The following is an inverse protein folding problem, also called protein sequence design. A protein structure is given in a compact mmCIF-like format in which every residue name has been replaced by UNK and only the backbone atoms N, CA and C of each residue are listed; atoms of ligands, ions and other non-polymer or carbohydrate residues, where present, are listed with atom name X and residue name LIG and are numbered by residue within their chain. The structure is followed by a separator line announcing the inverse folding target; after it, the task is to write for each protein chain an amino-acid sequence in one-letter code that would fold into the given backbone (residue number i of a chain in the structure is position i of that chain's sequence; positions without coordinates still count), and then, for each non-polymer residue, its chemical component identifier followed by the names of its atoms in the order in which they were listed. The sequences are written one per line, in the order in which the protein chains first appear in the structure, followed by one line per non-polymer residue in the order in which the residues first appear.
data_IF_749074282124
#
_entry.id   IF_749074282124
#
_cell.length_a   1.000
_cell.length_b   1.000
_cell.length_c   1.000
_cell.angle_alpha   90.00
_cell.angle_beta   90.00
_cell.angle_gamma   90.00
#
_symmetry.space_group_name_H-M   'P 1'
#
loop_
_entity.id
_entity.type
_entity.pdbx_description
1 polymer ?
#
# COMPACT_ATOMS: atom_id res chain seq x y z
N UNK A 1 19.20 41.38 -10.78
CA UNK A 1 18.30 41.24 -9.57
C UNK A 1 17.64 39.77 -9.08
N UNK A 2 17.52 39.04 -7.54
CA UNK A 2 17.55 37.82 -7.55
C UNK A 2 15.96 38.08 -7.91
N UNK A 3 15.77 36.96 -8.39
CA UNK A 3 13.73 36.54 -8.61
C UNK A 3 13.27 36.13 -6.99
N UNK A 4 12.05 36.72 -6.53
CA UNK A 4 11.86 36.33 -4.75
C UNK A 4 10.68 36.44 -4.95
N UNK A 5 10.21 35.15 -5.14
CA UNK A 5 8.51 34.65 -4.61
C UNK A 5 8.10 35.21 -3.07
N UNK A 6 7.36 35.80 -3.20
CA UNK A 6 6.68 36.42 -1.83
C UNK A 6 5.21 36.17 -1.22
N UNK A 7 4.62 35.38 -2.47
CA UNK A 7 3.08 34.22 -1.78
C UNK A 7 3.16 33.19 -3.03
N UNK A 8 2.42 32.08 -2.09
CA UNK A 8 2.17 30.83 -2.70
C UNK A 8 0.31 31.38 -2.68
N UNK A 9 -0.42 30.53 -3.94
CA UNK A 9 -1.62 30.59 -3.71
C UNK A 9 -2.31 29.52 -3.02
N UNK A 10 -1.15 28.79 -2.69
CA UNK A 10 -1.45 27.61 -1.76
C UNK A 10 -0.33 27.30 -1.14
N UNK A 11 -0.43 26.36 -0.38
CA UNK A 11 1.07 25.68 1.12
C UNK A 11 0.72 24.32 0.31
N UNK A 12 0.43 23.27 -0.82
CA UNK A 12 0.43 22.21 -1.25
C UNK A 12 0.46 21.97 -2.81
N UNK A 13 0.78 21.06 -3.68
CA UNK A 13 0.47 20.81 -4.41
C UNK A 13 0.81 19.35 -5.17
N UNK A 14 -0.31 18.50 -5.66
CA UNK A 14 -0.42 17.44 -6.15
C UNK A 14 0.13 17.17 -7.77
N UNK A 15 0.06 15.77 -8.04
CA UNK A 15 0.32 15.81 -9.57
C UNK A 15 -1.35 16.32 -10.59
N UNK A 16 -1.40 17.09 -11.20
CA UNK A 16 -2.17 17.61 -12.33
C UNK A 16 -2.77 18.94 -11.37
N UNK A 17 -2.38 19.63 -10.55
CA UNK A 17 -2.80 20.69 -9.81
C UNK A 17 -1.40 21.81 -10.26
N UNK A 18 -2.16 23.06 -10.57
CA UNK A 18 -1.59 24.41 -10.40
C UNK A 18 -1.54 24.97 -8.98
N UNK A 19 0.10 25.92 -9.20
CA UNK A 19 -0.05 26.85 -8.15
C UNK A 19 0.58 28.15 -8.99
N UNK A 20 -0.03 29.31 -8.53
CA UNK A 20 0.22 30.72 -8.68
C UNK A 20 1.43 31.11 -7.70
N UNK A 21 2.69 31.75 -8.46
CA UNK A 21 3.99 32.56 -7.83
C UNK A 21 3.53 33.82 -7.66
N UNK A 22 3.23 34.60 -6.71
CA UNK A 22 3.78 35.73 -6.87
C UNK A 22 4.91 36.52 -5.85
N UNK A 23 5.52 37.46 -6.69
CA UNK A 23 6.71 38.18 -6.24
C UNK A 23 7.23 38.98 -7.10
N UNK A 24 8.57 39.51 -7.24
CA UNK A 24 9.32 40.19 -8.42
C UNK A 24 10.72 39.75 -8.75
N UNK A 25 11.01 40.22 -9.86
CA UNK A 25 12.16 39.98 -10.61
C UNK A 25 12.37 38.47 -11.24
N UNK A 26 11.33 37.87 -11.61
CA UNK A 26 11.42 36.46 -12.17
C UNK A 26 11.67 37.12 -14.07
N UNK A 27 11.64 38.35 -14.61
CA UNK A 27 11.79 38.56 -15.67
C UNK A 27 10.77 38.25 -17.03
N UNK A 28 11.59 39.02 -18.21
CA UNK A 28 10.45 38.83 -18.69
C UNK A 28 10.36 37.43 -19.99
N UNK A 29 11.51 36.52 -19.53
CA UNK A 29 11.94 35.75 -20.51
C UNK A 29 11.56 34.06 -19.51
N UNK A 30 10.90 33.11 -19.82
CA UNK A 30 10.72 31.84 -19.31
C UNK A 30 11.22 30.95 -19.00
N UNK A 31 11.62 31.04 -17.16
CA UNK A 31 12.14 29.99 -16.70
C UNK A 31 11.75 29.08 -16.67
N UNK A 32 12.68 27.87 -15.89
CA UNK A 32 12.12 26.23 -15.49
C UNK A 32 11.86 27.20 -13.94
N UNK A 33 10.69 26.04 -13.70
CA UNK A 33 10.10 26.03 -12.70
C UNK A 33 10.63 24.65 -11.80
N UNK A 34 11.21 23.98 -10.59
CA UNK A 34 11.25 22.68 -10.25
C UNK A 34 10.95 22.77 -8.65
N UNK A 35 10.27 21.63 -8.29
CA UNK A 35 9.88 21.80 -6.48
C UNK A 35 10.90 20.07 -6.16
N UNK A 36 12.09 20.81 -6.01
CA UNK A 36 12.71 19.93 -5.06
C UNK A 36 12.61 19.24 -3.48
N UNK A 37 12.98 18.47 -3.35
CA UNK A 37 12.95 17.23 -2.52
C UNK A 37 13.02 15.75 -2.73
N UNK A 38 12.75 14.87 -1.99
CA UNK A 38 12.89 13.42 -1.96
C UNK A 38 12.19 12.58 -3.30
N UNK A 39 12.25 13.27 -4.37
CA UNK A 39 11.79 13.35 -5.58
C UNK A 39 12.76 12.22 -6.52
N UNK A 40 11.94 11.10 -7.19
CA UNK A 40 12.96 10.47 -8.22
C UNK A 40 13.94 11.37 -9.20
N UNK A 41 15.14 11.60 -8.85
CA UNK A 41 16.41 12.50 -9.59
C UNK A 41 16.36 13.63 -8.54
N UNK A 42 16.02 13.49 -7.25
CA UNK A 42 15.55 14.81 -6.14
C UNK A 42 15.23 16.20 -7.14
N UNK A 43 13.93 16.42 -7.48
CA UNK A 43 12.91 17.51 -8.30
C UNK A 43 12.43 17.02 -9.09
N UNK A 44 11.37 17.62 -9.06
CA UNK A 44 10.43 17.48 -10.17
C UNK A 44 9.74 18.33 -10.81
N UNK A 45 10.42 18.31 -12.08
CA UNK A 45 9.71 19.02 -13.12
C UNK A 45 8.23 19.93 -12.98
N UNK A 46 7.99 21.52 -13.24
CA UNK A 46 6.87 21.83 -13.19
C UNK A 46 6.24 22.47 -15.03
N UNK A 47 5.45 22.26 -15.49
CA UNK A 47 5.03 23.06 -16.44
C UNK A 47 4.69 24.39 -16.40
N UNK A 48 5.37 25.55 -16.85
CA UNK A 48 4.91 26.50 -16.94
C UNK A 48 3.96 27.07 -17.70
N UNK A 49 2.43 27.57 -17.27
CA UNK A 49 1.26 28.13 -17.65
C UNK A 49 1.33 29.07 -18.13
N UNK A 50 1.59 30.12 -17.29
CA UNK A 50 1.97 31.65 -17.53
C UNK A 50 2.89 32.00 -16.94
N UNK A 51 3.87 32.97 -17.98
CA UNK A 51 4.76 33.93 -16.98
C UNK A 51 4.61 35.02 -17.01
N UNK A 52 5.55 36.19 -16.24
CA UNK A 52 5.63 37.60 -16.20
C UNK A 52 6.80 37.44 -14.81
N UNK A 53 6.69 39.13 -15.19
CA UNK A 53 7.79 39.63 -13.79
C UNK A 53 7.35 39.42 -12.34
N UNK A 54 6.22 39.29 -12.34
CA UNK A 54 5.75 39.50 -11.04
C UNK A 54 4.90 38.17 -10.72
N UNK A 55 4.10 37.03 -11.78
CA UNK A 55 3.25 36.06 -11.22
C UNK A 55 3.91 35.02 -12.58
N UNK A 56 3.95 33.94 -11.84
CA UNK A 56 4.20 32.61 -12.70
C UNK A 56 2.70 31.40 -12.33
N UNK A 57 2.14 31.18 -13.72
CA UNK A 57 1.50 29.72 -13.35
C UNK A 57 2.04 28.67 -13.42
N UNK A 58 1.89 27.87 -12.47
CA UNK A 58 3.11 26.61 -12.85
C UNK A 58 1.88 25.12 -12.82
N UNK A 59 1.88 24.08 -13.24
CA UNK A 59 1.77 22.82 -13.07
C UNK A 59 2.22 21.73 -12.81
N UNK A 60 2.53 21.00 -11.73
CA UNK A 60 2.70 19.28 -11.86
C UNK A 60 1.94 18.63 -12.86
N UNK A 61 2.88 18.14 -13.76
CA UNK A 61 2.49 16.72 -14.56
C UNK A 61 1.38 15.85 -13.82
N UNK A 62 0.30 15.38 -14.69
CA UNK A 62 -0.98 14.91 -13.99
C UNK A 62 -0.75 13.12 -13.72
N UNK A 63 0.51 13.00 -14.53
CA UNK A 63 1.27 11.30 -14.69
C UNK A 63 2.57 11.08 -13.94
N UNK A 64 2.55 12.44 -12.66
CA UNK A 64 3.65 12.35 -11.85
C UNK A 64 3.78 11.26 -11.17
N UNK A 65 4.88 10.85 -10.33
CA UNK A 65 4.44 9.77 -9.73
C UNK A 65 6.20 8.96 -9.03
N UNK A 66 5.93 7.89 -8.22
CA UNK A 66 7.07 7.79 -7.26
C UNK A 66 8.07 8.48 -6.10
N UNK A 67 7.02 9.65 -5.55
CA UNK A 67 7.33 10.10 -4.16
C UNK A 67 6.31 10.49 -3.42
N UNK A 68 6.26 10.23 -1.89
CA UNK A 68 5.52 10.16 -1.12
C UNK A 68 5.08 11.35 -0.70
N UNK A 69 4.29 11.69 0.21
CA UNK A 69 3.81 13.05 0.92
C UNK A 69 4.99 13.36 1.54
N UNK A 70 5.29 14.72 1.19
CA UNK A 70 6.48 15.17 1.97
C UNK A 70 6.52 17.25 1.60
N UNK A 71 7.44 17.52 2.94
CA UNK A 71 7.88 19.07 2.66
C UNK A 71 8.82 18.86 1.26
N UNK A 72 8.60 19.91 0.49
CA UNK A 72 9.50 20.54 -0.92
C UNK A 72 9.60 22.02 -0.70
N UNK A 73 10.49 22.14 -1.45
CA UNK A 73 10.60 23.59 -2.12
C UNK A 73 10.69 24.12 -3.43
N UNK A 74 10.09 24.89 -3.77
CA UNK A 74 9.56 25.47 -4.97
C UNK A 74 11.05 26.16 -5.37
N UNK A 75 11.36 26.18 -6.59
CA UNK A 75 12.53 26.90 -7.15
C UNK A 75 12.19 27.33 -8.60
N UNK A 76 12.72 28.25 -8.71
CA UNK A 76 12.58 29.49 -10.21
C UNK A 76 13.99 29.82 -10.51
N UNK A 77 13.83 29.35 -11.75
CA UNK A 77 15.69 29.17 -12.86
C UNK A 77 14.95 30.12 -14.02
N UNK A 78 15.12 31.62 -13.60
CA UNK A 78 14.15 32.39 -14.67
C UNK A 78 15.79 32.14 -16.03
N UNK A 79 15.80 32.51 -17.53
CA UNK A 79 16.56 32.18 -18.44
C UNK A 79 17.21 33.72 -18.16
N UNK A 80 18.37 33.87 -18.67
CA UNK A 80 19.45 35.44 -18.56
C UNK A 80 19.36 35.81 -16.98
N UNK A 81 19.47 35.62 -16.06
CA UNK A 81 19.65 35.65 -14.58
C UNK A 81 20.98 34.94 -14.29
N UNK A 82 21.49 35.08 -13.70
CA UNK A 82 22.60 34.57 -12.72
C UNK A 82 22.44 33.77 -11.67
N UNK A 83 21.60 33.97 -11.33
CA UNK A 83 20.72 33.18 -10.06
C UNK A 83 19.18 33.13 -10.13
N UNK A 84 19.42 31.83 -9.37
CA UNK A 84 17.94 30.88 -9.13
C UNK A 84 17.22 31.41 -7.78
N UNK A 85 15.95 31.92 -7.69
CA UNK A 85 15.32 32.02 -6.18
C UNK A 85 15.55 31.43 -5.18
N UNK A 86 14.95 32.18 -3.94
CA UNK A 86 15.23 31.38 -2.35
C UNK A 86 13.77 30.39 -3.08
N UNK A 87 14.12 29.15 -2.10
CA UNK A 87 13.20 27.65 -2.15
C UNK A 87 12.40 28.27 -1.13
N UNK A 88 10.64 27.90 -2.29
CA UNK A 88 9.63 28.44 -1.07
C UNK A 88 9.19 27.38 -1.04
N UNK A 89 8.79 27.18 0.44
CA UNK A 89 8.21 26.18 0.94
C UNK A 89 6.59 25.58 0.65
N UNK A 90 6.61 24.00 0.24
CA UNK A 90 4.98 24.17 -0.27
C UNK A 90 5.24 22.18 0.12
N UNK A 91 4.13 21.51 0.52
CA UNK A 91 3.49 19.79 0.71
C UNK A 91 3.51 19.83 -0.44
N UNK A 92 4.30 18.92 -0.94
CA UNK A 92 3.98 17.42 -2.04
C UNK A 92 2.75 16.34 -1.33
N UNK A 93 1.91 16.63 -1.97
CA UNK A 93 0.47 15.31 -1.86
C UNK A 93 0.61 14.28 -2.96
N UNK A 94 0.79 13.36 -3.04
CA UNK A 94 0.85 12.10 -3.58
C UNK A 94 -0.69 11.65 -4.07
N UNK A 95 -0.77 11.55 -5.74
CA UNK A 95 -1.84 10.72 -5.68
C UNK A 95 -1.93 9.72 -5.06
N UNK A 96 -3.19 8.74 -4.74
CA UNK A 96 -3.16 8.01 -3.75
C UNK A 96 -3.73 6.51 -4.43
N UNK A 97 -3.45 5.77 -4.91
CA UNK A 97 -3.57 4.64 -4.84
C UNK A 97 -4.38 3.30 -3.88
N UNK A 98 -4.90 2.31 -4.34
CA UNK A 98 -5.64 1.37 -3.66
C UNK A 98 -4.98 -0.25 -3.97
N UNK A 99 -3.88 -1.26 -3.73
CA UNK A 99 -3.03 -2.01 -4.13
C UNK A 99 -3.88 -3.32 -3.65
N UNK A 100 -3.91 -4.26 -4.20
CA UNK A 100 -4.09 -5.61 -3.50
C UNK A 100 -2.75 -6.10 -3.23
N UNK A 101 -2.84 -6.76 -1.76
CA UNK A 101 -1.05 -7.19 -1.36
C UNK A 101 -1.38 -8.59 -2.02
N UNK A 102 -0.21 -9.16 -2.50
CA UNK A 102 0.43 -10.23 -3.11
C UNK A 102 0.89 -11.37 -2.08
N UNK A 103 0.96 -12.41 -1.88
CA UNK A 103 1.81 -13.43 -0.81
C UNK A 103 3.16 -12.60 -0.83
N UNK A 104 4.18 -12.37 -1.19
CA UNK A 104 5.28 -11.71 -1.80
C UNK A 104 5.28 -10.65 -0.45
N UNK A 105 3.43 -9.47 -0.69
CA UNK A 105 4.32 -8.16 0.04
C UNK A 105 4.18 -8.66 1.37
N UNK A 106 3.51 -9.98 2.02
CA UNK A 106 3.95 -10.55 3.32
C UNK A 106 4.77 -11.46 3.88
N UNK A 107 4.88 -11.14 5.25
CA UNK A 107 5.55 -12.25 6.06
C UNK A 107 5.30 -13.21 5.59
N UNK A 108 6.05 -14.52 5.57
CA UNK A 108 5.46 -16.02 5.44
C UNK A 108 4.85 -16.04 6.82
N UNK A 109 3.45 -16.22 6.73
CA UNK A 109 3.15 -16.83 8.17
C UNK A 109 3.31 -17.11 9.33
N UNK A 110 3.68 -16.63 10.35
CA UNK A 110 3.51 -17.64 11.84
C UNK A 110 2.63 -18.27 12.26
N UNK A 111 2.33 -19.18 11.89
CA UNK A 111 1.20 -20.29 12.76
C UNK A 111 1.35 -20.80 14.12
N UNK A 112 0.16 -21.02 14.94
CA UNK A 112 0.55 -21.11 15.71
C UNK A 112 -0.66 -22.31 15.94
N UNK A 113 0.01 -23.84 15.79
CA UNK A 113 -1.41 -24.78 15.67
C UNK A 113 -1.12 -25.30 17.18
N UNK A 114 -2.35 -25.24 17.20
CA UNK A 114 -2.51 -25.55 19.12
C UNK A 114 -3.53 -27.53 18.23
N UNK A 115 -2.77 -28.17 17.89
CA UNK A 115 -3.32 -29.66 17.53
C UNK A 115 -2.57 -29.96 16.94
N UNK A 116 -3.30 -31.19 16.51
CA UNK A 116 -2.29 -32.40 15.40
C UNK A 116 -3.02 -32.48 14.38
N UNK A 117 -2.51 -31.09 13.56
CA UNK A 117 -2.74 -30.95 11.81
C UNK A 117 -1.72 -31.02 11.21
N UNK A 118 -1.39 -32.18 10.53
CA UNK A 118 -0.21 -32.62 9.82
C UNK A 118 0.28 -32.19 8.33
N UNK A 119 -0.67 -31.64 7.54
CA UNK A 119 -0.98 -31.06 6.04
C UNK A 119 -1.13 -29.60 6.25
N UNK A 120 -0.23 -28.99 5.70
CA UNK A 120 -0.37 -27.81 5.34
C UNK A 120 0.25 -27.72 3.91
N UNK A 121 -0.57 -27.81 3.15
CA UNK A 121 -0.25 -27.36 1.74
C UNK A 121 -0.59 -25.85 1.57
N UNK A 122 0.73 -24.85 1.44
CA UNK A 122 -0.15 -23.51 0.50
C UNK A 122 -0.48 -24.19 -1.12
N UNK A 123 -1.76 -24.16 -1.28
CA UNK A 123 -2.52 -24.41 -2.44
C UNK A 123 -1.81 -23.26 -3.45
N UNK A 124 -0.85 -23.66 -4.56
CA UNK A 124 -0.10 -22.62 -5.28
C UNK A 124 -1.06 -22.49 -6.55
N UNK A 125 -2.79 -22.95 -6.50
CA UNK A 125 -3.70 -22.51 -7.84
C UNK A 125 -3.00 -21.28 -8.57
N UNK A 126 -3.49 -21.25 -9.74
CA UNK A 126 -3.19 -20.04 -10.56
C UNK A 126 -4.31 -19.09 -10.01
N UNK A 127 -5.44 -19.04 -9.39
CA UNK A 127 -6.01 -17.94 -9.10
C UNK A 127 -5.30 -17.11 -7.46
N UNK A 128 -4.40 -17.89 -7.16
CA UNK A 128 -3.39 -17.87 -5.70
C UNK A 128 -2.58 -16.62 -6.05
N UNK A 129 -2.05 -16.38 -7.09
CA UNK A 129 -1.49 -15.18 -7.45
C UNK A 129 -1.29 -14.06 -7.12
N UNK A 130 -2.67 -13.77 -6.65
CA UNK A 130 -3.18 -12.11 -6.14
C UNK A 130 -3.49 -11.65 -4.73
N UNK A 131 -3.98 -13.54 -4.22
CA UNK A 131 -4.20 -13.31 -2.73
C UNK A 131 -3.46 -14.14 -2.23
N UNK A 132 -3.86 -14.39 -0.74
CA UNK A 132 -3.17 -15.20 -0.02
C UNK A 132 -4.26 -16.72 0.47
N UNK A 133 -3.97 -17.47 -0.24
CA UNK A 133 -4.49 -18.89 -0.14
C UNK A 133 -4.11 -19.81 1.06
N UNK A 134 -4.20 -20.56 1.53
CA UNK A 134 -4.44 -21.34 2.30
C UNK A 134 -5.57 -22.68 2.56
N UNK A 135 -4.69 -23.96 2.68
CA UNK A 135 -5.99 -24.86 3.12
C UNK A 135 -5.06 -25.64 4.21
N UNK A 136 -6.17 -26.33 4.89
CA UNK A 136 -5.71 -27.13 5.97
C UNK A 136 -6.71 -28.02 5.93
N UNK A 137 -6.05 -29.55 6.05
CA UNK A 137 -6.65 -30.74 6.03
C UNK A 137 -5.81 -31.82 6.99
N UNK A 138 -6.97 -32.14 7.84
CA UNK A 138 -6.79 -33.82 8.55
C UNK A 138 -6.10 -34.72 8.42
N UNK A 139 -5.11 -34.96 7.84
CA UNK A 139 -4.53 -36.22 8.00
C UNK A 139 -5.29 -37.27 7.88
N UNK A 140 -6.17 -38.19 7.20
CA UNK A 140 -7.34 -39.08 7.49
C UNK A 140 -6.13 -40.36 7.78
N UNK A 141 -4.89 -40.64 7.47
CA UNK A 141 -4.34 -41.37 7.68
C UNK A 141 -3.70 -41.60 9.23
N UNK A 142 -3.06 -40.35 10.04
CA UNK A 142 -2.66 -40.55 11.08
C UNK A 142 -3.28 -40.79 12.19
N UNK A 143 -3.18 -41.77 12.81
CA UNK A 143 -3.95 -42.24 14.11
C UNK A 143 -3.57 -40.98 14.88
N UNK A 144 -2.65 -41.01 15.71
CA UNK A 144 -2.40 -39.99 17.02
C UNK A 144 -2.81 -38.60 16.63
N UNK A 145 -3.73 -38.43 15.67
CA UNK A 145 -4.35 -37.05 15.52
C UNK A 145 -5.60 -37.44 16.82
N UNK A 146 -5.60 -36.38 17.73
CA UNK A 146 -6.97 -36.55 18.48
C UNK A 146 -7.90 -35.78 17.96
N UNK A 147 -8.72 -35.80 17.30
CA UNK A 147 -9.78 -34.98 17.09
C UNK A 147 -9.73 -33.58 17.85
N UNK A 148 -9.53 -32.67 17.60
CA UNK A 148 -10.01 -31.47 18.45
C UNK A 148 -8.24 -30.45 18.49
N UNK A 149 -8.64 -29.24 17.32
CA UNK A 149 -7.55 -28.15 17.03
C UNK A 149 -8.01 -27.03 16.75
N UNK A 150 -7.58 -25.99 17.97
CA UNK A 150 -7.44 -24.62 17.32
C UNK A 150 -6.37 -24.09 16.83
N UNK A 151 -6.64 -23.15 15.23
CA UNK A 151 -5.55 -23.06 14.76
C UNK A 151 -5.57 -21.51 15.06
N UNK A 152 -4.93 -20.69 14.48
CA UNK A 152 -4.92 -19.40 14.09
C UNK A 152 -3.28 -19.29 13.79
N UNK A 153 -3.32 -18.62 12.47
CA UNK A 153 -2.82 -17.97 11.27
C UNK A 153 -2.50 -16.31 11.76
N UNK A 154 -1.48 -16.00 11.70
CA UNK A 154 -1.14 -14.32 11.47
C UNK A 154 -0.55 -13.92 10.58
N UNK A 155 -0.73 -13.05 9.60
CA UNK A 155 -0.23 -12.33 8.21
C UNK A 155 0.22 -10.51 9.42
N UNK A 156 0.93 -10.88 8.90
CA UNK A 156 2.26 -9.52 9.50
C UNK A 156 2.32 -9.02 8.44
N UNK A 157 2.86 -7.70 8.15
CA UNK A 157 3.65 -6.44 7.33
C UNK A 157 3.92 -5.19 8.00
N UNK A 158 4.73 -4.63 7.93
CA UNK A 158 5.41 -2.87 7.88
C UNK A 158 4.44 -2.89 6.61
N UNK A 159 3.86 -1.91 6.87
CA UNK A 159 4.21 -0.61 5.00
C UNK A 159 5.00 0.58 5.66
N UNK A 160 5.72 0.56 4.41
CA UNK A 160 6.87 1.94 4.45
C UNK A 160 6.38 2.81 3.45
N UNK A 161 6.90 3.82 3.40
CA UNK A 161 6.82 5.70 2.41
C UNK A 161 5.44 5.69 2.42
N UNK A 162 4.32 6.15 3.35
CA UNK A 162 2.83 6.26 3.31
C UNK A 162 2.26 5.35 2.96
N UNK A 163 2.30 4.47 2.85
CA UNK A 163 1.45 3.35 2.75
C UNK A 163 0.90 3.25 4.30
N UNK A 164 -0.64 2.75 4.01
CA UNK A 164 -1.58 2.47 4.94
C UNK A 164 -2.54 1.59 5.00
N UNK A 165 -2.81 0.57 5.84
CA UNK A 165 -4.00 -0.81 5.58
C UNK A 165 -4.97 0.30 4.96
N UNK A 166 -5.90 0.01 4.24
CA UNK A 166 -7.48 0.15 3.21
C UNK A 166 -8.58 -0.47 3.94
N UNK A 167 -8.39 -1.60 3.44
CA UNK A 167 -9.72 -2.50 3.64
C UNK A 167 -9.26 -4.28 3.51
N UNK A 168 -9.89 -4.97 4.31
CA UNK A 168 -9.82 -6.82 4.25
C UNK A 168 -10.98 -7.26 3.23
N UNK A 169 -10.87 -8.58 3.00
CA UNK A 169 -11.87 -9.35 2.48
C UNK A 169 -11.54 -11.10 2.81
N UNK A 170 -12.68 -11.58 3.32
CA UNK A 170 -12.19 -12.87 3.78
C UNK A 170 -13.06 -13.93 2.67
N UNK A 171 -12.81 -15.13 2.14
CA UNK A 171 -13.39 -16.07 1.69
C UNK A 171 -12.60 -17.42 1.91
N UNK A 172 -14.04 -18.03 2.72
CA UNK A 172 -14.05 -19.38 2.91
C UNK A 172 -14.85 -20.36 2.25
N UNK A 173 -14.20 -21.51 2.67
CA UNK A 173 -14.55 -22.79 1.73
C UNK A 173 -14.56 -24.02 2.95
N UNK A 174 -15.18 -24.78 3.31
CA UNK A 174 -14.71 -25.63 4.29
C UNK A 174 -15.50 -26.89 4.08
N UNK A 175 -14.86 -28.01 4.12
CA UNK A 175 -15.51 -29.77 3.92
C UNK A 175 -15.53 -30.41 4.75
N UNK A 176 -15.27 -31.59 4.37
CA UNK A 176 -14.90 -32.73 5.04
C UNK A 176 -14.99 -33.86 3.42
N UNK A 177 -13.48 -34.58 3.45
CA UNK A 177 -13.57 -35.27 1.94
C UNK A 177 -13.75 -36.74 2.99
N UNK A 178 -14.20 -37.04 4.37
CA UNK A 178 -14.06 -38.84 4.52
C UNK A 178 -15.68 -38.52 5.66
N UNK A 179 -16.05 -39.82 5.07
CA UNK A 179 -17.46 -40.57 6.18
C UNK A 179 -17.66 -41.61 5.85
N UNK A 180 -16.40 -42.23 7.39
CA UNK A 180 -16.59 -43.60 7.53
C UNK A 180 -17.41 -44.19 8.34
N UNK A 181 -18.45 -43.14 9.29
CA UNK A 181 -19.45 -43.21 10.15
C UNK A 181 -20.34 -42.36 9.58
N UNK A 182 -21.15 -41.89 9.11
CA UNK A 182 -22.53 -40.95 8.65
C UNK A 182 -21.79 -39.43 8.68
N UNK A 183 -22.75 -38.68 8.11
CA UNK A 183 -22.72 -37.31 7.66
C UNK A 183 -21.96 -36.38 8.68
N UNK A 184 -20.62 -36.20 8.35
CA UNK A 184 -19.27 -35.69 9.10
C UNK A 184 -19.92 -34.05 9.20
N UNK A 185 -20.30 -33.67 10.19
CA UNK A 185 -20.72 -31.83 10.54
C UNK A 185 -19.62 -31.29 10.10
N UNK A 186 -20.17 -29.89 9.34
CA UNK A 186 -19.47 -29.11 8.69
C UNK A 186 -18.39 -28.40 9.96
N UNK A 187 -17.38 -28.06 9.68
CA UNK A 187 -16.57 -27.17 10.97
C UNK A 187 -17.26 -26.17 10.45
N UNK A 188 -16.87 -25.41 12.01
CA UNK A 188 -17.14 -23.51 11.86
C UNK A 188 -16.72 -22.82 11.32
N UNK A 189 -17.25 -21.94 10.75
CA UNK A 189 -16.83 -21.03 9.80
C UNK A 189 -15.29 -20.35 9.87
N UNK A 190 -14.42 -20.30 9.84
CA UNK A 190 -13.35 -18.98 10.39
C UNK A 190 -13.58 -17.93 10.45
N UNK A 191 -12.99 -17.68 11.80
CA UNK A 191 -13.27 -15.68 11.46
C UNK A 191 -12.17 -15.29 11.47
N UNK A 192 -12.04 -13.90 10.75
CA UNK A 192 -10.75 -12.69 10.32
C UNK A 192 -10.78 -11.89 11.05
N UNK A 193 -10.04 -11.79 11.86
CA UNK A 193 -10.08 -10.83 13.08
C UNK A 193 -9.01 -9.41 12.73
N UNK A 194 -9.26 -8.11 11.95
CA UNK A 194 -8.05 -7.26 11.83
C UNK A 194 -7.63 -6.17 12.78
N UNK A 195 -6.94 -6.69 12.94
CA UNK A 195 -5.92 -6.07 14.41
C UNK A 195 -5.01 -4.53 14.16
N UNK A 196 -5.04 -4.36 12.59
CA UNK A 196 -3.93 -3.30 11.99
C UNK A 196 -4.81 -1.56 12.64
N UNK A 197 -3.26 -1.04 12.96
CA UNK A 197 -3.46 0.75 12.58
C UNK A 197 -2.74 1.20 11.84
N UNK A 198 -2.71 1.80 11.19
CA UNK A 198 -1.92 2.72 10.51
C UNK A 198 -1.47 1.92 9.46
N UNK A 199 0.46 1.94 9.79
CA UNK A 199 1.04 1.38 8.61
C UNK A 199 1.75 -0.14 8.99
N UNK A 200 0.94 -0.56 9.79
CA UNK A 200 1.28 -2.04 10.70
C UNK A 200 -0.07 -3.32 10.26
N UNK A 201 0.01 -4.27 9.66
CA UNK A 201 -1.12 -5.08 9.12
C UNK A 201 -1.04 -6.27 10.20
N UNK A 202 -2.10 -6.69 11.29
CA UNK A 202 -1.70 -7.93 12.12
C UNK A 202 -3.40 -8.42 11.66
N UNK A 203 -3.31 -9.05 10.70
CA UNK A 203 -4.03 -10.09 9.93
C UNK A 203 -4.43 -11.31 10.73
N UNK A 204 -5.64 -11.94 11.35
CA UNK A 204 -5.72 -12.99 12.52
C UNK A 204 -6.61 -13.85 11.38
N UNK A 205 -6.35 -15.01 11.46
CA UNK A 205 -7.22 -16.03 10.82
C UNK A 205 -7.78 -17.17 12.06
N UNK A 206 -8.63 -17.25 12.75
CA UNK A 206 -9.03 -18.12 13.71
C UNK A 206 -10.01 -19.25 13.18
N UNK A 207 -9.61 -20.96 13.13
CA UNK A 207 -10.51 -21.18 13.23
C UNK A 207 -10.21 -23.04 13.96
N UNK A 208 -11.50 -23.93 13.69
CA UNK A 208 -11.01 -25.35 14.62
C UNK A 208 -11.10 -26.64 13.88
N UNK A 209 -10.84 -27.57 13.79
CA UNK A 209 -11.16 -28.94 13.20
C UNK A 209 -10.96 -29.72 14.06
N UNK A 210 -12.60 -30.59 14.33
CA UNK A 210 -12.08 -31.39 15.42
C UNK A 210 -12.70 -33.13 14.47
N UNK A 211 -12.52 -33.01 13.26
CA UNK A 211 -12.46 -34.51 12.95
C UNK A 211 -11.86 -34.91 11.51
N UNK A 212 -11.26 -36.13 11.80
CA UNK A 212 -10.38 -36.72 10.62
C UNK A 212 -11.37 -36.53 8.92
N UNK A 213 -10.24 -36.07 8.35
CA UNK A 213 -10.85 -36.08 6.73
C UNK A 213 -11.36 -34.40 6.84
N UNK A 214 -11.63 -33.18 7.79
CA UNK A 214 -12.20 -32.20 7.67
C UNK A 214 -10.87 -31.27 7.29
N UNK A 215 -11.68 -30.24 6.21
CA UNK A 215 -10.80 -29.29 5.34
C UNK A 215 -11.65 -27.88 5.59
N UNK A 216 -10.58 -26.84 5.66
CA UNK A 216 -10.54 -25.48 5.57
C UNK A 216 -9.71 -25.40 4.45
N UNK A 217 -9.99 -23.98 3.62
CA UNK A 217 -9.44 -23.39 2.85
C UNK A 217 -10.14 -21.93 2.91
N UNK A 218 -9.03 -20.81 3.04
CA UNK A 218 -9.49 -19.93 3.27
C UNK A 218 -8.69 -18.65 2.51
N UNK A 219 -8.61 -17.91 1.84
CA UNK A 219 -8.92 -16.55 1.00
C UNK A 219 -8.38 -15.32 1.79
N UNK A 220 -7.31 -14.56 1.62
CA UNK A 220 -7.58 -13.25 2.83
C UNK A 220 -7.53 -12.47 1.16
N UNK A 221 -8.02 -11.16 1.26
CA UNK A 221 -7.64 -10.21 0.12
C UNK A 221 -7.56 -8.99 1.47
N UNK A 222 -6.02 -8.47 0.79
CA UNK A 222 -6.01 -7.00 1.77
C UNK A 222 -5.66 -6.19 0.70
N UNK A 223 -6.10 -5.07 1.21
CA UNK A 223 -5.63 -3.57 0.44
C UNK A 223 -4.96 -3.00 1.32
N UNK A 224 -4.08 -2.18 0.56
CA UNK A 224 -3.41 -0.89 1.18
C UNK A 224 -3.54 0.27 0.55
N UNK A 225 -3.23 1.10 0.31
CA UNK A 225 -3.67 2.68 -0.10
C UNK A 225 -2.46 3.37 0.43
N UNK A 226 -2.07 4.19 -1.11
CA UNK A 226 -0.39 4.73 -0.92
C UNK A 226 -0.22 5.27 -1.72
N UNK A 227 0.79 6.04 -1.70
CA UNK A 227 1.25 6.30 -3.42
C UNK A 227 1.49 6.31 -4.50
N UNK A 228 0.94 6.79 -5.23
CA UNK A 228 1.42 6.01 -6.75
C UNK A 228 2.88 6.02 -7.08
N UNK A 229 3.10 4.52 -7.43
CA UNK A 229 4.46 4.71 -7.86
C UNK A 229 5.88 4.45 -6.88
N UNK A 230 5.63 4.79 -5.72
CA UNK A 230 6.35 4.15 -4.33
C UNK A 230 6.43 3.08 -4.24
N UNK A 231 7.38 1.95 -4.05
CA UNK A 231 7.47 1.12 -3.21
C UNK A 231 6.93 0.75 -1.90
N UNK A 232 6.09 -0.60 -1.51
CA UNK A 232 5.53 -0.61 -0.58
C UNK A 232 6.76 -0.69 1.21
N UNK A 233 7.88 -1.31 0.18
CA UNK A 233 9.17 -1.42 1.38
C UNK A 233 10.42 -0.59 1.08
#
# INVERSE_FOLDING_TARGET
MLPTVEQLDRNHIGPGESVTLSGCGFGSQKGGISLAGAFPGGAAILSVMSWSDKEIVARLPDDYEGAADQQAAIWIDPIGLDARSTGQKIQFVATKVEVLLTKYDLSAPSWAVTGAATDLETFDGAACKRTVCYQWKVDPANPLVIPGGDFEVHFKTNLKNGWSYSRSSFWQDNGADFSILGPVPKPPAPDGTNLSGGAAIDFRVKGSLWAKGQWVKVKVGIWVKGPRGVPLR
#
